data_IF_775792957062
#
_entry.id   IF_775792957062
#
_cell.length_a   1.000
_cell.length_b   1.000
_cell.length_c   1.000
_cell.angle_alpha   90.00
_cell.angle_beta   90.00
_cell.angle_gamma   90.00
#
_symmetry.space_group_name_H-M   'P 1'
#
loop_
_entity.id
_entity.type
_entity.pdbx_description
1 polymer ?
#
# COMPACT_ATOMS: atom_id res chain seq x y z
N UNK A 1 -40.77 -33.86 -1.76
CA UNK A 1 -40.28 -34.38 -3.50
C UNK A 1 -40.06 -33.24 -3.45
N UNK A 2 -38.55 -33.14 -3.51
CA UNK A 2 -37.62 -33.48 -5.26
C UNK A 2 -38.27 -33.70 -6.15
N UNK A 3 -38.35 -33.28 -7.17
CA UNK A 3 -36.64 -33.17 -7.81
C UNK A 3 -36.51 -31.90 -8.97
N UNK A 4 -35.38 -31.13 -9.02
CA UNK A 4 -34.61 -31.20 -10.29
C UNK A 4 -35.05 -29.99 -11.24
N UNK A 5 -34.32 -29.29 -11.42
CA UNK A 5 -33.67 -28.97 -12.80
C UNK A 5 -32.34 -28.65 -12.56
N UNK A 6 -31.79 -30.12 -13.13
CA UNK A 6 -30.71 -30.34 -13.43
C UNK A 6 -30.36 -29.23 -14.67
N UNK A 7 -28.85 -28.60 -14.14
CA UNK A 7 -28.51 -27.16 -15.00
C UNK A 7 -27.36 -28.24 -16.34
N UNK A 8 -28.40 -28.95 -17.20
CA UNK A 8 -27.93 -29.18 -18.49
C UNK A 8 -26.94 -28.26 -18.93
N UNK A 9 -25.74 -28.59 -18.89
CA UNK A 9 -24.69 -27.51 -19.26
C UNK A 9 -24.57 -27.70 -20.78
N UNK A 10 -24.60 -26.97 -21.72
CA UNK A 10 -24.70 -26.65 -22.75
C UNK A 10 -23.63 -27.31 -23.85
N UNK A 11 -23.83 -28.35 -24.43
CA UNK A 11 -22.54 -29.18 -25.02
C UNK A 11 -22.70 -28.25 -26.52
N UNK A 12 -21.31 -27.55 -26.54
CA UNK A 12 -21.50 -26.70 -28.24
C UNK A 12 -21.04 -27.54 -29.23
N UNK A 13 -21.12 -27.63 -30.28
CA UNK A 13 -20.71 -27.90 -31.41
C UNK A 13 -19.56 -27.65 -31.97
N UNK A 14 -18.68 -28.28 -32.53
CA UNK A 14 -17.42 -27.87 -33.00
C UNK A 14 -17.39 -26.37 -33.88
N UNK A 15 -18.14 -26.27 -34.86
CA UNK A 15 -18.15 -24.82 -35.21
C UNK A 15 -18.64 -23.90 -34.38
N UNK A 16 -19.75 -23.89 -33.21
CA UNK A 16 -19.59 -22.68 -32.68
C UNK A 16 -18.70 -22.53 -31.45
N UNK A 17 -17.66 -23.70 -31.10
CA UNK A 17 -16.09 -23.46 -30.67
C UNK A 17 -15.26 -22.26 -31.20
N UNK A 18 -15.31 -23.00 -32.61
CA UNK A 18 -14.78 -22.10 -33.43
C UNK A 18 -14.91 -20.63 -34.14
N UNK A 19 -16.15 -20.35 -34.01
CA UNK A 19 -17.13 -19.07 -33.54
C UNK A 19 -16.62 -18.15 -32.55
N UNK A 20 -16.37 -18.93 -30.97
CA UNK A 20 -15.95 -18.57 -29.84
C UNK A 20 -14.37 -18.62 -29.90
N UNK A 21 -13.79 -19.27 -30.33
CA UNK A 21 -12.15 -18.91 -30.69
C UNK A 21 -12.25 -18.23 -31.84
N UNK A 22 -12.47 -17.43 -32.46
CA UNK A 22 -12.57 -16.48 -33.38
C UNK A 22 -12.56 -14.77 -32.73
N UNK A 23 -13.97 -15.33 -31.66
CA UNK A 23 -14.59 -13.94 -31.12
C UNK A 23 -13.17 -13.82 -30.05
N UNK A 24 -12.39 -14.59 -29.21
CA UNK A 24 -11.09 -14.25 -28.59
C UNK A 24 -10.13 -13.66 -29.41
N UNK A 25 -9.87 -14.10 -30.37
CA UNK A 25 -9.12 -13.50 -31.24
C UNK A 25 -9.58 -12.00 -31.90
N UNK A 26 -10.77 -11.58 -31.09
CA UNK A 26 -11.25 -9.95 -31.57
C UNK A 26 -11.77 -10.09 -33.19
N UNK A 27 -11.93 -10.81 -33.79
CA UNK A 27 -13.03 -11.17 -35.45
C UNK A 27 -14.05 -10.12 -35.26
N UNK A 28 -14.04 -9.42 -36.02
CA UNK A 28 -15.40 -8.76 -36.49
C UNK A 28 -16.65 -10.01 -37.30
N UNK A 29 -17.71 -9.73 -36.88
CA UNK A 29 -18.82 -10.34 -37.41
C UNK A 29 -18.63 -11.12 -39.33
N UNK A 30 -17.99 -10.32 -40.17
CA UNK A 30 -17.92 -10.39 -41.11
C UNK A 30 -16.05 -11.42 -41.25
N UNK A 31 -15.56 -10.99 -40.66
CA UNK A 31 -14.31 -11.80 -40.46
C UNK A 31 -14.41 -13.20 -40.11
N UNK A 32 -15.41 -13.61 -39.33
CA UNK A 32 -16.16 -14.65 -39.14
C UNK A 32 -16.98 -15.38 -39.95
N UNK A 33 -17.62 -14.54 -40.80
CA UNK A 33 -18.12 -15.06 -41.41
C UNK A 33 -17.60 -15.82 -42.78
N UNK A 34 -16.16 -14.75 -43.02
CA UNK A 34 -15.46 -15.26 -44.24
C UNK A 34 -14.71 -16.15 -43.80
N UNK A 35 -14.32 -16.71 -42.35
CA UNK A 35 -13.17 -17.30 -41.85
C UNK A 35 -14.18 -19.24 -42.22
N UNK A 36 -15.63 -18.73 -41.85
CA UNK A 36 -16.42 -19.94 -41.81
C UNK A 36 -17.31 -20.55 -43.05
N UNK A 37 -17.17 -19.23 -43.91
CA UNK A 37 -18.11 -19.86 -45.33
C UNK A 37 -19.47 -18.97 -45.25
N UNK A 38 -19.66 -18.30 -44.20
CA UNK A 38 -21.04 -17.88 -44.48
C UNK A 38 -21.31 -16.89 -44.82
N UNK A 39 -22.72 -15.93 -45.21
CA UNK A 39 -22.89 -14.75 -45.38
C UNK A 39 -23.06 -13.93 -43.48
N UNK A 40 -22.47 -12.50 -44.61
CA UNK A 40 -22.22 -11.66 -42.84
C UNK A 40 -23.76 -11.62 -41.98
N UNK A 41 -25.02 -11.69 -42.87
CA UNK A 41 -26.31 -11.68 -42.04
C UNK A 41 -26.40 -12.48 -41.26
N UNK A 42 -26.22 -13.46 -41.50
CA UNK A 42 -25.85 -14.75 -41.49
C UNK A 42 -25.42 -15.23 -40.28
N UNK A 43 -23.49 -14.84 -39.91
CA UNK A 43 -23.20 -14.99 -38.62
C UNK A 43 -23.62 -14.55 -37.79
N UNK A 44 -24.70 -13.32 -37.66
CA UNK A 44 -24.72 -12.83 -36.90
C UNK A 44 -26.32 -13.08 -35.93
N UNK A 45 -27.08 -13.89 -36.56
CA UNK A 45 -28.19 -14.85 -36.41
C UNK A 45 -27.74 -16.03 -35.35
N UNK A 46 -26.12 -16.73 -36.01
CA UNK A 46 -25.70 -17.39 -35.42
C UNK A 46 -25.24 -17.51 -34.37
N UNK A 47 -24.47 -16.34 -33.81
CA UNK A 47 -23.61 -15.57 -32.29
C UNK A 47 -24.84 -15.65 -31.42
N UNK A 48 -26.07 -14.69 -32.38
CA UNK A 48 -27.32 -14.40 -31.12
C UNK A 48 -27.47 -15.61 -30.68
N UNK A 49 -27.71 -16.83 -31.62
CA UNK A 49 -28.69 -18.39 -31.07
C UNK A 49 -27.40 -19.13 -30.30
N UNK A 50 -26.23 -18.70 -30.41
CA UNK A 50 -25.21 -18.93 -29.75
C UNK A 50 -25.33 -18.45 -27.80
N UNK A 51 -25.42 -17.40 -28.21
CA UNK A 51 -25.42 -16.24 -27.08
C UNK A 51 -26.89 -16.79 -25.65
N UNK A 52 -27.93 -16.68 -26.58
CA UNK A 52 -29.27 -17.54 -25.78
C UNK A 52 -28.38 -18.82 -25.64
N UNK A 53 -27.72 -19.40 -25.89
CA UNK A 53 -27.67 -21.14 -25.84
C UNK A 53 -26.61 -21.42 -24.32
N UNK A 54 -25.82 -20.07 -24.41
CA UNK A 54 -24.84 -20.20 -23.45
C UNK A 54 -25.38 -19.08 -22.55
N UNK A 55 -26.78 -18.75 -22.29
CA UNK A 55 -26.67 -17.98 -21.08
C UNK A 55 -26.61 -16.37 -21.21
N UNK A 56 -25.67 -16.04 -21.90
CA UNK A 56 -24.89 -14.59 -22.48
C UNK A 56 -26.18 -13.73 -23.10
N UNK A 57 -25.63 -12.39 -23.11
CA UNK A 57 -26.18 -11.36 -23.80
C UNK A 57 -25.02 -10.61 -24.52
N UNK A 58 -24.52 -10.65 -24.18
CA UNK A 58 -22.90 -9.58 -25.19
C UNK A 58 -22.24 -10.26 -25.71
N UNK A 59 -20.79 -10.01 -26.49
CA UNK A 59 -20.16 -10.36 -27.22
C UNK A 59 -18.85 -10.60 -25.71
N UNK A 60 -19.00 -9.69 -25.40
CA UNK A 60 -18.15 -10.18 -24.09
C UNK A 60 -18.11 -11.12 -22.94
N UNK A 61 -19.18 -10.69 -22.66
CA UNK A 61 -19.66 -12.07 -22.06
C UNK A 61 -19.46 -13.48 -22.44
N UNK A 62 -19.51 -13.29 -23.80
CA UNK A 62 -19.58 -14.91 -24.28
C UNK A 62 -17.90 -15.44 -24.29
N UNK A 63 -17.46 -13.89 -24.80
CA UNK A 63 -15.79 -14.59 -24.97
C UNK A 63 -15.11 -15.02 -22.90
N UNK A 64 -15.57 -14.22 -22.06
CA UNK A 64 -15.44 -14.64 -21.04
C UNK A 64 -15.80 -15.60 -20.35
N UNK A 65 -17.24 -16.24 -20.46
CA UNK A 65 -17.65 -17.12 -20.12
C UNK A 65 -16.55 -18.48 -20.72
N UNK A 66 -16.03 -18.12 -22.16
CA UNK A 66 -15.57 -19.30 -22.75
C UNK A 66 -14.31 -19.23 -22.04
N UNK A 67 -13.37 -18.35 -22.11
CA UNK A 67 -12.21 -18.22 -21.26
C UNK A 67 -11.92 -18.75 -20.46
N UNK A 68 -13.13 -18.62 -19.28
CA UNK A 68 -12.92 -19.43 -18.11
C UNK A 68 -13.41 -20.76 -17.93
N UNK A 69 -14.34 -21.28 -18.92
CA UNK A 69 -14.09 -22.69 -19.26
C UNK A 69 -12.90 -23.48 -20.17
N UNK A 70 -12.28 -22.16 -20.70
CA UNK A 70 -11.22 -23.37 -21.25
C UNK A 70 -9.82 -22.92 -20.29
N UNK A 71 -10.24 -22.54 -19.29
CA UNK A 71 -9.20 -22.10 -17.63
C UNK A 71 -9.31 -23.45 -17.11
N UNK A 72 -10.45 -24.17 -17.00
CA UNK A 72 -10.70 -25.35 -16.47
C UNK A 72 -10.43 -26.79 -16.96
N UNK A 73 -10.05 -26.42 -18.25
CA UNK A 73 -9.95 -27.75 -19.40
C UNK A 73 -8.77 -27.47 -19.31
N UNK A 74 -7.83 -26.92 -19.18
CA UNK A 74 -6.12 -25.97 -19.34
C UNK A 74 -4.87 -26.60 -18.38
N UNK A 75 -5.52 -27.12 -17.35
CA UNK A 75 -4.49 -27.55 -16.25
C UNK A 75 -3.46 -28.90 -16.32
N UNK A 76 -3.39 -29.19 -17.88
CA UNK A 76 -2.14 -30.01 -18.32
C UNK A 76 -2.12 -30.16 -19.89
N UNK A 77 -1.30 -28.67 -19.70
CA UNK A 77 0.51 -29.11 -20.56
C UNK A 77 0.97 -27.59 -20.26
N UNK A 78 2.48 -27.41 -20.11
CA UNK A 78 3.22 -26.83 -20.08
C UNK A 78 3.47 -26.12 -21.52
N UNK A 79 3.55 -24.52 -21.08
CA UNK A 79 4.95 -23.99 -21.82
C UNK A 79 4.52 -22.37 -21.67
N UNK A 80 6.11 -21.96 -21.34
CA UNK A 80 6.58 -21.03 -20.57
C UNK A 80 5.79 -19.78 -20.90
N UNK A 81 5.02 -19.44 -20.48
CA UNK A 81 4.78 -17.76 -20.82
C UNK A 81 5.26 -16.57 -19.89
N UNK A 82 5.91 -15.78 -20.32
CA UNK A 82 6.71 -14.50 -19.29
C UNK A 82 5.78 -14.29 -18.44
N UNK A 83 6.30 -14.07 -17.35
CA UNK A 83 5.95 -13.25 -15.95
C UNK A 83 5.23 -11.91 -16.27
N UNK A 84 4.09 -12.19 -16.67
CA UNK A 84 3.52 -10.93 -16.08
C UNK A 84 3.15 -11.03 -14.69
N UNK A 85 4.09 -9.95 -13.81
CA UNK A 85 3.42 -10.34 -12.55
C UNK A 85 2.43 -10.35 -12.09
N UNK A 86 2.25 -11.33 -11.12
CA UNK A 86 1.37 -11.91 -10.76
C UNK A 86 0.91 -11.03 -9.46
N UNK A 87 -0.27 -10.75 -10.09
CA UNK A 87 -1.10 -9.52 -8.54
C UNK A 87 -0.19 -8.49 -7.52
N UNK A 88 0.04 -7.28 -8.15
CA UNK A 88 -0.05 -6.46 -6.83
C UNK A 88 -1.78 -6.07 -6.49
N UNK A 89 -1.94 -6.93 -5.71
CA UNK A 89 -3.49 -6.59 -4.78
C UNK A 89 -3.49 -5.60 -3.42
N UNK A 90 -2.22 -5.89 -2.88
CA UNK A 90 -2.29 -5.15 -1.59
C UNK A 90 -1.90 -4.30 -1.65
N UNK A 91 -1.62 -3.44 -0.46
CA UNK A 91 -0.63 -2.69 -0.44
C UNK A 91 0.87 -3.12 0.03
N UNK A 92 0.34 -4.21 0.80
CA UNK A 92 2.16 -4.80 1.07
C UNK A 92 2.70 -5.35 0.48
N UNK A 93 1.99 -5.66 -0.75
CA UNK A 93 3.03 -6.48 -2.26
C UNK A 93 3.67 -4.91 -2.59
N UNK A 94 3.22 -4.10 -2.63
CA UNK A 94 3.85 -2.76 -3.14
C UNK A 94 4.95 -2.12 -2.49
N UNK A 95 4.77 -2.28 -1.08
CA UNK A 95 5.81 -1.68 -0.56
C UNK A 95 7.11 -2.92 -0.43
N UNK A 96 6.95 -4.07 -0.24
CA UNK A 96 7.86 -5.01 -0.08
C UNK A 96 8.72 -4.87 -2.27
N UNK A 97 8.12 -4.82 -2.99
CA UNK A 97 8.39 -4.28 -4.23
C UNK A 97 9.18 -2.87 -4.42
N UNK A 98 9.21 -2.19 -3.71
CA UNK A 98 9.40 -0.61 -3.59
C UNK A 98 9.91 -0.33 -2.00
N UNK A 99 9.44 0.63 -1.40
CA UNK A 99 9.26 1.30 -0.02
C UNK A 99 8.45 1.30 0.51
N UNK A 100 8.14 1.62 2.07
CA UNK A 100 6.92 2.16 2.92
C UNK A 100 6.48 3.42 2.51
N UNK A 101 7.63 4.28 2.35
CA UNK A 101 7.13 5.85 1.83
C UNK A 101 6.46 5.92 0.45
N UNK A 102 6.98 5.27 -0.22
CA UNK A 102 6.64 5.36 -1.80
C UNK A 102 5.04 4.79 -1.81
N UNK A 103 4.88 3.78 -1.30
CA UNK A 103 3.66 2.84 -1.11
C UNK A 103 2.79 3.75 -0.42
N UNK A 104 2.93 4.32 1.09
CA UNK A 104 2.06 5.29 1.61
C UNK A 104 1.94 6.23 1.08
N UNK A 105 2.23 7.49 -0.39
CA UNK A 105 2.66 8.13 -0.65
C UNK A 105 2.02 9.55 0.29
N UNK A 106 0.69 10.06 -0.04
CA UNK A 106 0.28 10.91 1.07
C UNK A 106 0.19 10.50 2.22
N UNK A 107 -0.36 9.14 2.61
CA UNK A 107 -0.82 8.50 3.56
C UNK A 107 0.11 8.30 4.37
N UNK A 108 1.66 8.78 3.93
CA UNK A 108 2.38 9.24 5.14
C UNK A 108 2.26 10.69 6.32
N UNK A 109 1.93 11.67 5.76
CA UNK A 109 1.55 12.59 6.80
C UNK A 109 0.79 12.01 8.01
N UNK A 110 -0.17 10.53 8.31
CA UNK A 110 -1.06 10.57 9.20
C UNK A 110 -0.50 9.59 10.09
N UNK A 111 0.83 9.03 9.26
CA UNK A 111 1.84 8.31 10.90
C UNK A 111 3.36 8.84 11.30
N UNK A 112 3.62 8.59 12.35
CA UNK A 112 4.93 8.32 12.63
C UNK A 112 5.30 10.30 13.56
N UNK A 113 6.16 10.55 14.08
CA UNK A 113 5.96 11.96 14.67
C UNK A 113 5.56 13.15 14.10
N UNK A 114 5.16 14.29 14.86
CA UNK A 114 4.13 15.31 14.20
C UNK A 114 3.51 15.14 12.65
N UNK A 115 2.62 13.35 13.30
CA UNK A 115 1.90 13.44 12.22
C UNK A 115 0.80 14.53 12.71
N UNK A 116 -0.61 14.42 11.08
CA UNK A 116 -1.42 15.15 11.26
C UNK A 116 -2.48 15.18 12.62
N UNK A 117 -2.65 14.02 13.17
CA UNK A 117 -3.21 14.11 14.57
C UNK A 117 -2.39 14.58 15.42
N UNK A 118 -1.16 14.95 15.27
CA UNK A 118 -0.51 15.53 16.48
C UNK A 118 -0.85 17.31 16.28
N UNK A 119 -0.62 17.55 15.02
CA UNK A 119 -0.86 19.13 14.45
C UNK A 119 -2.35 18.72 15.12
N UNK A 120 -3.37 18.70 14.90
CA UNK A 120 -4.71 19.04 15.16
C UNK A 120 -4.99 18.50 16.55
N UNK A 121 -3.75 18.14 17.37
CA UNK A 121 -3.91 17.71 19.03
C UNK A 121 -3.47 18.93 19.24
N UNK A 122 -2.02 19.70 19.05
CA UNK A 122 -1.81 21.00 19.36
C UNK A 122 -2.28 22.05 18.82
N UNK A 123 -2.83 22.21 17.74
CA UNK A 123 -3.81 23.43 17.22
C UNK A 123 -5.22 23.03 17.90
N UNK A 124 -5.91 22.20 18.37
CA UNK A 124 -7.08 22.00 19.62
C UNK A 124 -6.93 23.09 21.25
N UNK A 125 -5.37 22.68 21.62
CA UNK A 125 -4.67 22.87 22.94
C UNK A 125 -4.19 24.55 22.62
N UNK A 126 -3.57 24.62 22.13
CA UNK A 126 -3.36 26.16 21.83
C UNK A 126 -4.15 27.28 21.13
N UNK A 127 -5.02 26.97 20.45
CA UNK A 127 -6.25 27.80 19.85
C UNK A 127 -6.16 28.69 18.92
N UNK A 128 -4.47 28.07 18.08
CA UNK A 128 -4.31 29.00 17.20
C UNK A 128 -3.78 27.94 16.27
N UNK A 129 -4.04 28.74 14.26
CA UNK A 129 -3.23 27.86 13.80
C UNK A 129 -1.78 27.47 13.64
N UNK A 130 -1.45 26.13 12.96
CA UNK A 130 0.00 26.01 13.58
C UNK A 130 1.29 26.28 12.97
N UNK A 131 1.17 27.25 12.53
CA UNK A 131 1.80 28.75 12.39
C UNK A 131 3.11 29.21 13.60
N UNK A 132 3.42 28.33 14.19
CA UNK A 132 4.28 28.54 15.18
C UNK A 132 5.62 29.19 14.84
N UNK A 133 6.61 29.64 16.24
CA UNK A 133 7.85 30.20 15.53
C UNK A 133 8.62 29.62 14.49
N UNK A 134 9.52 30.19 13.85
CA UNK A 134 10.09 29.16 12.86
C UNK A 134 11.16 27.92 13.77
N UNK A 135 11.41 28.14 14.89
CA UNK A 135 12.11 27.39 15.23
C UNK A 135 11.61 25.80 15.20
N UNK A 136 9.72 26.18 15.75
CA UNK A 136 9.20 24.49 15.83
C UNK A 136 8.58 24.01 14.52
N UNK A 137 8.46 24.60 13.61
CA UNK A 137 8.53 24.45 11.91
C UNK A 137 9.76 23.70 11.81
N UNK A 138 10.44 23.97 11.93
CA UNK A 138 12.54 23.47 11.24
C UNK A 138 12.46 22.45 11.68
N UNK A 139 12.03 22.06 13.55
CA UNK A 139 11.68 20.85 14.35
C UNK A 139 11.04 19.81 13.71
N UNK A 140 9.84 20.62 13.58
CA UNK A 140 9.03 19.45 12.94
C UNK A 140 9.47 18.92 11.34
N UNK A 141 9.93 19.48 10.56
CA UNK A 141 10.80 19.53 9.10
C UNK A 141 11.81 18.28 9.45
N UNK A 142 12.42 18.40 10.46
CA UNK A 142 13.83 17.58 11.10
C UNK A 142 13.17 16.18 10.93
N UNK A 143 11.87 16.09 12.41
CA UNK A 143 11.55 14.90 12.42
C UNK A 143 11.15 14.18 11.56
N UNK A 144 10.06 14.95 10.67
CA UNK A 144 9.59 14.05 9.14
C UNK A 144 10.49 14.01 8.44
N UNK A 145 11.15 14.60 8.54
CA UNK A 145 12.85 13.91 7.38
C UNK A 145 13.39 12.56 7.96
N UNK A 146 13.36 12.94 8.96
CA UNK A 146 14.36 11.38 9.49
C UNK A 146 12.93 10.14 9.49
N UNK A 147 11.51 10.42 9.75
CA UNK A 147 10.92 9.29 9.72
C UNK A 147 10.77 9.19 8.21
N UNK A 148 10.59 9.97 7.18
CA UNK A 148 10.25 9.36 5.91
C UNK A 148 11.46 8.98 5.33
N UNK A 149 12.92 8.85 5.97
CA UNK A 149 14.48 8.05 5.66
C UNK A 149 13.75 6.92 6.44
N UNK A 150 13.17 6.84 7.63
CA UNK A 150 13.23 5.47 7.99
C UNK A 150 11.89 4.22 7.34
N UNK A 151 10.73 5.28 6.70
CA UNK A 151 10.39 4.59 6.02
C UNK A 151 11.04 4.22 4.74
N UNK A 152 11.44 4.85 3.96
CA UNK A 152 11.70 4.17 2.83
C UNK A 152 13.60 3.38 3.04
N UNK A 153 13.48 3.28 4.42
CA UNK A 153 14.84 1.90 4.73
C UNK A 153 16.23 2.77 4.36
N UNK A 154 16.36 4.19 4.03
CA UNK A 154 17.94 4.91 3.65
C UNK A 154 18.71 4.70 5.25
N UNK A 155 19.05 3.58 5.87
CA UNK A 155 19.27 3.76 7.07
C UNK A 155 21.09 4.54 6.96
N UNK A 156 21.60 4.81 6.06
CA UNK A 156 23.08 5.26 5.59
C UNK A 156 22.64 7.35 6.18
N UNK A 157 21.57 7.36 5.68
CA UNK A 157 20.85 8.73 6.02
C UNK A 157 21.04 9.03 7.57
N UNK A 158 20.53 8.18 8.51
CA UNK A 158 20.97 7.93 9.72
C UNK A 158 21.92 8.23 10.58
N UNK A 159 22.80 7.53 9.82
CA UNK A 159 24.69 7.46 9.80
C UNK A 159 24.68 8.64 9.68
N UNK A 160 24.75 9.30 8.67
CA UNK A 160 25.34 10.83 8.33
C UNK A 160 24.84 11.68 9.33
N UNK A 161 23.67 11.33 9.68
CA UNK A 161 23.20 12.76 11.02
C UNK A 161 23.91 12.31 11.98
N UNK A 162 24.22 10.99 12.31
CA UNK A 162 24.70 10.34 13.50
C UNK A 162 25.95 11.24 14.01
N UNK A 163 26.70 11.00 12.52
CA UNK A 163 28.45 11.74 12.57
C UNK A 163 28.23 12.70 12.48
N UNK A 164 27.52 13.76 11.89
CA UNK A 164 27.12 15.48 12.27
C UNK A 164 27.28 15.96 13.49
N UNK A 165 26.68 14.99 14.44
CA UNK A 165 26.26 15.17 15.93
C UNK A 165 24.92 15.82 16.08
N UNK A 166 24.44 15.20 15.05
CA UNK A 166 23.15 15.91 15.18
C UNK A 166 22.56 15.15 16.49
N UNK A 167 22.79 14.27 16.96
CA UNK A 167 22.25 13.13 18.10
C UNK A 167 22.03 13.95 19.60
N UNK A 168 22.60 14.45 19.87
CA UNK A 168 22.75 15.29 21.13
C UNK A 168 21.63 16.27 20.95
N UNK A 169 21.71 17.14 19.84
CA UNK A 169 20.53 18.10 19.85
C UNK A 169 19.51 17.89 19.95
N UNK A 170 18.91 16.51 19.11
CA UNK A 170 18.00 15.56 18.85
C UNK A 170 17.31 15.22 20.25
N UNK A 171 17.98 14.14 20.96
CA UNK A 171 17.80 14.26 22.08
C UNK A 171 16.79 14.82 22.87
N UNK A 172 17.51 16.35 23.33
CA UNK A 172 17.16 16.89 23.80
C UNK A 172 16.01 17.46 23.81
N UNK A 173 15.55 17.72 22.17
CA UNK A 173 14.38 18.61 21.36
C UNK A 173 13.33 17.28 21.60
N UNK A 174 13.24 16.13 21.02
CA UNK A 174 12.69 14.99 20.87
C UNK A 174 13.11 13.60 20.98
N UNK A 175 13.00 13.56 22.27
CA UNK A 175 13.56 11.66 22.77
C UNK A 175 12.75 10.60 21.68
N UNK A 176 11.82 11.07 20.92
CA UNK A 176 11.02 10.01 20.10
C UNK A 176 11.58 9.90 18.86
N UNK A 177 12.57 11.24 18.27
CA UNK A 177 13.38 11.59 17.46
C UNK A 177 14.78 10.52 17.11
N UNK A 178 15.45 11.02 18.53
CA UNK A 178 16.33 9.99 19.47
C UNK A 178 16.62 8.14 19.04
N UNK A 179 14.58 7.70 19.68
CA UNK A 179 14.90 6.51 19.62
C UNK A 179 14.47 6.51 17.90
N UNK A 180 13.88 7.30 16.47
CA UNK A 180 14.20 6.72 15.38
C UNK A 180 15.11 6.69 14.85
N UNK A 181 16.31 7.95 15.22
CA UNK A 181 17.26 7.39 14.69
C UNK A 181 18.22 6.18 15.25
N UNK A 182 18.28 5.91 16.40
CA UNK A 182 18.81 4.64 16.75
C UNK A 182 18.42 3.48 16.53
N UNK A 183 16.57 3.32 16.02
CA UNK A 183 16.43 2.36 15.70
C UNK A 183 16.92 1.77 14.19
N UNK A 184 17.20 3.06 13.17
CA UNK A 184 17.40 2.86 12.36
C UNK A 184 18.96 2.67 12.03
N UNK A 185 19.87 3.12 13.00
CA UNK A 185 21.65 2.99 13.23
C UNK A 185 21.42 1.64 13.43
N UNK A 186 20.58 0.94 14.21
CA UNK A 186 20.76 -0.59 14.24
C UNK A 186 19.80 -1.30 12.89
N UNK A 187 19.00 -0.89 12.74
CA UNK A 187 18.42 -1.49 11.19
C UNK A 187 19.36 -1.75 10.09
N UNK A 188 20.18 -0.77 10.04
CA UNK A 188 21.30 -0.28 8.93
C UNK A 188 22.69 -1.32 9.26
N UNK A 189 22.83 -1.85 10.14
CA UNK A 189 23.62 -3.04 10.52
C UNK A 189 25.01 -1.73 11.16
N UNK A 190 24.73 -0.68 12.01
CA UNK A 190 25.69 0.39 12.33
C UNK A 190 26.18 0.39 13.56
N UNK A 191 26.13 -0.85 14.46
CA UNK A 191 25.98 -1.59 15.51
C UNK A 191 26.59 -0.54 16.40
N UNK A 192 28.03 0.03 15.95
CA UNK A 192 29.00 0.82 17.20
C UNK A 192 28.49 2.30 17.42
N UNK A 193 27.54 3.45 16.08
CA UNK A 193 27.13 3.94 16.42
C UNK A 193 25.80 3.73 16.93
N UNK A 194 25.07 2.73 17.09
CA UNK A 194 23.80 1.96 17.39
C UNK A 194 24.29 2.42 19.44
N UNK A 195 25.41 1.68 19.60
CA UNK A 195 25.88 1.33 20.72
C UNK A 195 26.03 3.30 21.63
N UNK A 196 26.77 3.45 20.80
CA UNK A 196 26.67 5.04 21.16
C UNK A 196 25.55 6.10 21.78
N UNK A 197 24.74 5.81 20.74
CA UNK A 197 23.17 6.60 20.90
C UNK A 197 22.56 5.73 21.89
N UNK A 198 23.17 4.41 22.33
CA UNK A 198 22.09 4.11 23.23
C UNK A 198 22.36 4.30 24.10
N UNK A 199 24.01 4.39 24.94
CA UNK A 199 24.72 4.80 26.18
C UNK A 199 24.50 6.34 26.23
N UNK A 200 24.36 7.05 25.41
CA UNK A 200 23.85 8.73 25.59
C UNK A 200 22.50 8.43 25.91
N UNK A 201 21.56 8.03 25.48
CA UNK A 201 20.09 7.73 26.08
C UNK A 201 19.58 7.27 27.38
N UNK A 202 19.66 7.89 28.66
CA UNK A 202 19.22 7.67 30.08
C UNK A 202 18.02 7.19 30.44
N UNK A 203 18.08 6.33 30.91
CA UNK A 203 16.66 5.72 31.35
C UNK A 203 15.57 7.27 32.26
N UNK A 204 14.40 6.86 31.33
CA UNK A 204 13.51 7.95 32.28
C UNK A 204 13.43 8.38 33.70
N UNK A 205 14.09 8.98 34.62
CA UNK A 205 13.37 8.68 35.92
C UNK A 205 12.53 9.67 36.32
N UNK A 206 11.18 9.50 36.06
CA UNK A 206 9.91 10.53 36.79
C UNK A 206 9.59 11.45 35.95
N UNK A 207 10.24 12.88 35.57
CA UNK A 207 9.82 13.99 34.86
C UNK A 207 10.82 14.66 33.97
N UNK A 208 12.29 13.76 34.14
CA UNK A 208 13.33 14.08 33.72
C UNK A 208 13.31 13.46 31.79
N UNK A 209 14.32 13.77 31.21
CA UNK A 209 14.55 13.93 29.98
C UNK A 209 15.00 12.38 29.66
N UNK A 210 14.42 11.25 29.22
CA UNK A 210 15.20 9.92 29.13
C UNK A 210 14.42 9.04 28.32
N UNK A 211 14.66 7.79 28.09
CA UNK A 211 13.71 6.40 27.12
C UNK A 211 12.94 5.63 28.20
N UNK A 212 12.07 5.95 27.80
CA UNK A 212 11.06 4.20 28.60
C UNK A 212 11.69 2.91 28.59
N UNK A 213 11.51 2.43 29.76
CA UNK A 213 11.57 1.16 30.18
C UNK A 213 11.23 0.51 27.94
N UNK A 214 10.04 0.52 27.75
CA UNK A 214 9.53 -0.25 26.32
C UNK A 214 10.78 0.20 25.69
N UNK A 215 10.92 1.57 25.43
CA UNK A 215 11.95 1.79 24.09
C UNK A 215 13.04 1.48 24.27
N UNK A 216 13.36 1.51 25.44
CA UNK A 216 14.71 0.79 25.48
C UNK A 216 14.73 -0.52 25.46
N UNK A 217 13.82 -1.42 25.82
CA UNK A 217 13.77 -2.99 25.09
C UNK A 217 13.42 -2.88 24.15
N UNK A 218 12.76 -2.33 22.88
CA UNK A 218 12.29 -2.06 21.92
C UNK A 218 13.96 -1.96 21.17
N UNK A 219 14.77 -1.28 21.24
CA UNK A 219 15.91 -0.91 20.74
C UNK A 219 16.67 -2.26 21.34
N UNK A 220 16.70 -2.49 21.95
CA UNK A 220 17.66 -3.89 22.44
C UNK A 220 17.13 -5.06 21.52
N UNK A 221 16.03 -5.26 21.59
CA UNK A 221 15.52 -6.56 20.73
C UNK A 221 15.16 -6.21 19.47
N UNK A 222 15.25 -4.76 18.41
CA UNK A 222 15.63 -4.80 17.19
C UNK A 222 17.26 -5.20 17.10
N UNK A 223 18.36 -4.73 17.73
CA UNK A 223 19.57 -4.78 17.67
C UNK A 223 19.43 -6.89 17.94
N UNK A 224 18.55 -7.20 18.86
CA UNK A 224 19.67 -8.93 18.72
C UNK A 224 18.17 -9.42 17.51
N UNK A 225 17.37 -8.65 16.65
CA UNK A 225 16.88 -9.04 15.98
C UNK A 225 17.16 -9.28 14.73
N UNK A 226 18.49 -7.92 14.40
CA UNK A 226 19.20 -7.44 13.42
C UNK A 226 20.34 -8.74 13.28
N UNK A 227 21.18 -8.68 14.12
CA UNK A 227 22.35 -8.77 14.50
C UNK A 227 22.54 -10.56 14.82
N UNK A 228 21.46 -10.82 15.47
CA UNK A 228 21.71 -12.18 16.18
C UNK A 228 20.54 -13.41 15.67
N UNK A 229 19.25 -12.67 14.60
CA UNK A 229 18.16 -13.27 14.20
C UNK A 229 17.60 -13.98 15.22
N UNK A 230 17.72 -13.21 16.48
CA UNK A 230 17.21 -13.85 17.65
C UNK A 230 15.48 -13.98 17.06
N UNK A 231 14.73 -14.91 16.80
CA UNK A 231 13.21 -15.44 17.37
C UNK A 231 12.62 -14.79 18.63
N UNK A 232 13.20 -14.76 19.92
CA UNK A 232 12.61 -14.35 21.02
C UNK A 232 12.62 -12.45 20.82
N UNK A 233 13.44 -11.71 20.37
CA UNK A 233 13.70 -10.67 20.57
C UNK A 233 12.49 -10.11 19.27
N UNK A 234 12.25 -10.94 18.39
CA UNK A 234 10.97 -10.59 17.56
C UNK A 234 9.75 -10.69 17.93
N UNK A 235 9.38 -11.47 19.22
CA UNK A 235 8.23 -11.91 20.04
C UNK A 235 8.15 -11.06 20.83
N UNK A 236 9.24 -10.00 21.12
CA UNK A 236 9.34 -9.03 22.36
C UNK A 236 8.76 -7.53 21.38
N UNK A 237 9.56 -7.71 20.00
CA UNK A 237 8.88 -6.39 19.42
C UNK A 237 7.09 -6.41 19.14
N UNK A 238 7.05 -7.84 18.50
CA UNK A 238 5.08 -8.17 18.54
C UNK A 238 4.53 -7.37 19.72
N UNK A 239 4.68 -8.23 21.19
CA UNK A 239 4.22 -7.85 21.95
C UNK A 239 4.24 -6.03 22.82
N UNK A 240 5.35 -5.64 22.58
CA UNK A 240 5.27 -3.97 22.42
C UNK A 240 4.54 -3.80 21.80
N UNK A 241 4.52 -4.10 19.80
CA UNK A 241 3.28 -3.05 19.69
C UNK A 241 1.72 -3.29 19.54
N UNK A 242 1.65 -5.10 20.52
CA UNK A 242 0.25 -5.15 20.65
C UNK A 242 0.23 -4.14 21.70
N UNK A 243 1.07 -4.18 22.85
CA UNK A 243 0.30 -3.48 24.13
C UNK A 243 0.84 -1.78 23.74
N UNK A 244 1.97 -1.32 22.54
CA UNK A 244 1.62 0.09 22.18
C UNK A 244 0.68 1.15 21.67
N UNK A 245 -0.85 0.35 21.91
CA UNK A 245 -2.02 1.25 21.11
C UNK A 245 -2.48 2.61 22.05
N UNK A 246 -2.09 2.89 23.16
CA UNK A 246 -1.73 4.09 23.68
C UNK A 246 -0.48 4.81 23.57
N UNK A 247 0.35 4.66 22.86
CA UNK A 247 1.37 5.30 22.17
C UNK A 247 1.40 5.03 20.72
N UNK A 248 0.79 5.23 19.97
CA UNK A 248 0.64 5.41 18.38
C UNK A 248 1.59 5.77 17.96
N UNK A 249 2.60 6.53 17.68
CA UNK A 249 4.04 6.51 17.33
C UNK A 249 4.68 5.68 17.32
N UNK A 250 4.87 5.42 19.17
CA UNK A 250 5.78 3.89 19.53
C UNK A 250 5.58 3.05 18.76
N UNK A 251 4.54 2.30 18.81
CA UNK A 251 3.90 1.15 18.19
C UNK A 251 4.39 1.42 16.23
N UNK A 252 3.89 2.57 15.51
CA UNK A 252 4.32 2.53 14.43
C UNK A 252 5.75 2.47 14.17
N UNK A 253 6.93 3.29 14.78
CA UNK A 253 8.57 2.87 15.11
C UNK A 253 8.36 1.56 14.90
N UNK A 254 7.87 0.52 15.81
CA UNK A 254 8.13 -0.76 15.95
C UNK A 254 7.61 -1.47 14.73
N UNK A 255 6.20 -0.94 14.36
CA UNK A 255 6.15 -1.95 13.30
C UNK A 255 6.85 -1.65 11.76
N UNK A 256 6.95 -0.83 11.77
CA UNK A 256 8.51 -0.36 10.47
C UNK A 256 9.52 -1.22 10.64
N UNK A 257 10.00 -1.25 12.25
CA UNK A 257 11.21 -1.75 12.55
C UNK A 257 10.70 -3.56 12.00
N UNK A 258 9.63 -3.55 12.51
CA UNK A 258 9.49 -5.18 12.22
C UNK A 258 9.39 -5.78 10.78
N UNK A 259 8.52 -4.85 9.92
CA UNK A 259 8.53 -4.50 8.01
C UNK A 259 9.98 -4.83 7.96
N UNK A 260 10.73 -4.17 7.85
CA UNK A 260 12.44 -3.72 7.56
C UNK A 260 13.10 -5.16 8.25
N UNK A 261 12.95 -5.50 8.98
CA UNK A 261 13.55 -6.74 9.84
C UNK A 261 13.15 -8.36 8.68
N UNK A 262 12.02 -8.06 8.78
CA UNK A 262 11.29 -9.58 8.12
C UNK A 262 11.78 -9.15 6.73
N UNK A 263 11.66 -8.16 5.94
CA UNK A 263 12.24 -8.16 4.57
C UNK A 263 13.48 -8.57 4.51
N UNK A 264 14.98 -7.68 5.17
CA UNK A 264 16.07 -8.15 5.48
C UNK A 264 16.46 -9.88 5.48
N UNK A 265 15.09 -10.81 6.20
CA UNK A 265 15.11 -11.70 6.50
C UNK A 265 14.45 -13.11 5.07
N UNK A 266 14.01 -12.07 4.31
CA UNK A 266 13.40 -12.65 2.86
C UNK A 266 12.16 -13.33 3.39
N UNK A 267 11.33 -13.28 4.76
CA UNK A 267 10.21 -13.39 5.07
C UNK A 267 8.93 -12.44 4.95
N UNK A 268 9.07 -12.63 3.13
CA UNK A 268 7.95 -11.34 2.51
C UNK A 268 6.55 -11.27 2.95
N UNK A 269 6.24 -12.01 3.72
CA UNK A 269 4.79 -12.61 3.68
C UNK A 269 4.16 -11.78 5.13
N UNK A 270 5.04 -12.16 6.11
CA UNK A 270 5.41 -11.07 6.94
C UNK A 270 5.47 -9.72 6.95
N UNK A 271 6.53 -9.43 6.38
CA UNK A 271 6.58 -7.74 5.98
C UNK A 271 5.00 -7.67 5.37
N UNK A 272 5.04 -8.16 4.46
CA UNK A 272 3.31 -7.48 3.53
C UNK A 272 2.55 -7.23 5.17
N UNK A 273 2.25 -8.10 5.92
CA UNK A 273 1.44 -8.05 7.15
C UNK A 273 1.32 -6.39 7.70
N UNK A 274 2.79 -6.59 8.25
CA UNK A 274 3.52 -5.20 8.50
C UNK A 274 2.64 -3.60 7.94
N UNK A 275 3.39 -3.98 6.36
CA UNK A 275 3.21 -2.66 5.51
C UNK A 275 1.67 -2.70 5.75
N UNK A 276 0.78 -3.51 5.51
CA UNK A 276 -0.84 -3.24 5.71
C UNK A 276 -1.30 -3.03 6.56
N UNK A 277 -0.60 -3.40 7.83
CA UNK A 277 -0.55 -2.20 9.72
C UNK A 277 -0.60 -1.45 9.60
N UNK A 278 0.54 -0.53 8.51
CA UNK A 278 0.96 0.58 8.98
C UNK A 278 -0.27 1.30 8.26
N UNK A 279 -0.47 0.75 7.14
CA UNK A 279 -1.69 1.67 6.11
C UNK A 279 -3.02 1.78 6.70
N UNK A 280 -3.35 0.77 7.21
CA UNK A 280 -4.60 0.95 8.77
C UNK A 280 -4.26 1.48 9.63
N UNK A 281 -2.84 1.78 10.19
CA UNK A 281 -2.93 2.84 10.94
C UNK A 281 -3.40 4.29 10.50
N UNK A 282 -2.51 4.55 9.19
CA UNK A 282 -2.72 5.89 8.59
C UNK A 282 -4.36 5.77 7.98
N UNK A 283 -4.91 4.94 7.86
CA UNK A 283 -5.98 5.40 7.17
C UNK A 283 -7.29 5.56 8.57
N UNK A 284 -6.85 4.64 9.84
CA UNK A 284 -7.43 5.20 10.50
C UNK A 284 -7.41 6.60 11.39
N UNK A 285 -6.34 6.85 11.21
CA UNK A 285 -6.28 8.67 11.65
C UNK A 285 -6.94 9.38 10.82
N UNK A 286 -6.96 8.95 9.04
CA UNK A 286 -7.62 9.65 8.06
C UNK A 286 -8.68 9.91 8.38
N UNK A 287 -9.67 8.72 8.99
CA UNK A 287 -11.15 8.94 9.25
C UNK A 287 -11.50 9.21 10.20
N UNK A 288 -10.36 8.99 11.92
CA UNK A 288 -10.67 9.97 12.88
C UNK A 288 -10.44 11.51 12.39
N UNK A 289 -9.99 11.64 11.60
CA UNK A 289 -9.61 13.74 11.53
C UNK A 289 -10.53 14.10 10.52
N UNK A 290 -11.33 13.30 9.40
CA UNK A 290 -12.85 13.20 8.77
C UNK A 290 -14.03 13.59 10.02
N UNK A 291 -13.99 12.61 10.64
CA UNK A 291 -14.57 12.65 11.58
C UNK A 291 -14.80 13.74 12.49
N UNK A 292 -13.87 14.30 12.46
CA UNK A 292 -13.63 15.72 13.52
C UNK A 292 -13.99 16.96 12.46
N UNK A 293 -14.23 16.40 11.26
CA UNK A 293 -14.32 17.92 10.50
C UNK A 293 -13.21 18.36 9.86
N UNK A 294 -11.82 18.07 9.95
CA UNK A 294 -10.45 18.34 9.33
C UNK A 294 -10.72 17.68 8.33
N UNK A 295 -10.72 18.65 7.12
CA UNK A 295 -10.04 18.98 5.96
C UNK A 295 -9.14 18.50 5.70
N UNK A 296 -8.38 17.47 5.66
CA UNK A 296 -6.78 17.26 5.55
C UNK A 296 -6.61 17.24 4.11
N UNK A 297 -7.13 17.32 3.37
CA UNK A 297 -7.35 17.68 1.79
C UNK A 297 -7.44 18.66 1.56
N UNK A 298 -7.33 20.44 0.69
CA UNK A 298 -7.12 21.20 0.05
C UNK A 298 -9.01 21.74 0.06
N UNK A 299 -9.28 22.60 0.17
CA UNK A 299 -11.07 22.93 0.12
C UNK A 299 -11.09 23.12 -1.71
N UNK A 300 -9.76 23.26 -2.24
CA UNK A 300 -9.45 23.53 -3.83
C UNK A 300 -9.34 22.17 -4.77
N UNK A 301 -9.54 21.01 -3.93
CA UNK A 301 -9.71 19.85 -4.84
C UNK A 301 -11.38 19.49 -5.48
N UNK A 302 -11.63 20.69 -5.29
CA UNK A 302 -13.00 20.57 -6.37
C UNK A 302 -12.03 20.45 -7.79
N UNK A 303 -12.84 19.15 -8.24
CA UNK A 303 -12.54 19.23 -10.44
C UNK A 303 -12.10 20.39 -10.76
N UNK A 304 -11.50 21.47 -10.89
CA UNK A 304 -11.11 22.54 -11.97
C UNK A 304 -12.14 22.86 -12.37
N UNK A 305 -13.19 24.24 -11.93
CA UNK A 305 -14.59 24.21 -13.22
C UNK A 305 -13.69 23.78 -15.08
N UNK A 306 -14.64 22.96 -15.33
CA UNK A 306 -14.18 22.73 -16.93
C UNK A 306 -14.07 23.89 -17.87
N UNK A 307 -13.13 23.64 -18.12
CA UNK A 307 -13.31 24.77 -19.33
C UNK A 307 -14.60 25.18 -20.15
N UNK A 308 -15.11 26.57 -20.27
CA UNK A 308 -16.54 26.67 -20.84
C UNK A 308 -15.98 26.65 -21.95
N UNK A 309 -16.41 25.39 -22.86
CA UNK A 309 -16.81 24.70 -24.39
C UNK A 309 -18.55 24.67 -24.34
N UNK A 310 -17.99 25.34 -25.89
CA UNK A 310 -19.56 25.86 -26.04
C UNK A 310 -19.98 24.28 -26.66
N UNK A 311 -21.49 24.37 -26.30
CA UNK A 311 -22.26 22.63 -26.70
C UNK A 311 -21.94 21.88 -27.74
N UNK A 312 -21.95 23.00 -28.97
CA UNK A 312 -21.36 22.54 -30.29
C UNK A 312 -19.81 22.24 -30.38
N UNK A 313 -19.36 22.26 -29.47
CA UNK A 313 -17.80 21.88 -29.69
C UNK A 313 -17.73 20.74 -29.22
N UNK A 314 -18.62 20.23 -28.29
CA UNK A 314 -18.17 19.32 -27.27
C UNK A 314 -19.26 18.40 -27.77
N UNK A 315 -20.46 18.48 -28.68
CA UNK A 315 -21.27 17.30 -29.25
C UNK A 315 -20.34 17.12 -30.49
N UNK A 316 -19.57 17.59 -31.24
CA UNK A 316 -18.94 17.37 -32.41
C UNK A 316 -17.54 16.70 -32.22
N UNK A 317 -17.07 16.88 -30.86
CA UNK A 317 -16.04 15.80 -29.91
C UNK A 317 -16.52 14.93 -29.73
N UNK A 318 -17.63 14.46 -28.95
CA UNK A 318 -18.11 13.55 -28.90
C UNK A 318 -19.20 12.63 -29.86
N UNK A 319 -19.86 12.79 -30.70
CA UNK A 319 -20.01 12.36 -32.29
C UNK A 319 -18.55 11.56 -32.73
N UNK A 320 -17.38 12.37 -32.74
CA UNK A 320 -16.53 12.17 -33.58
C UNK A 320 -15.54 11.65 -32.41
N UNK A 321 -15.62 11.23 -31.36
CA UNK A 321 -15.10 9.70 -30.49
C UNK A 321 -16.23 8.86 -30.47
N UNK A 322 -17.20 8.81 -30.56
CA UNK A 322 -18.50 7.56 -30.38
C UNK A 322 -18.44 7.46 -32.16
N UNK A 323 -18.13 7.79 -33.35
CA UNK A 323 -17.75 7.24 -34.72
C UNK A 323 -16.76 6.81 -34.99
#
# INVERSE_FOLDING_TARGET
>A
MKTKSETTQPVLSETEKKMLELLIKGASSKTIAQSLGYKDGTTRVYLHSLYKRIGVHTKTSAVTWYLAKKGEIGSADGITRGKLPAKSESFGDFAVETDLLASLGVLAIFVGPHSKMWELANRLKDGSAPSGPLEIETIRASSRHLWNSMLRGDFADAKREFDTGLFSKLFIESTTDAVVLSSMLLLGGYSASAKKALAAMPARKGASIGITRDERAALVAISDAVDNQNASAIAVLHQLAADGVSKPVFRQIIVVALFHIYKMRGDLDRARVFADALWADAEAVRHHLRALGEKTLSVESRVPEAPKVAPAVLNRYLEKVMA
#
